data_IF_990640001473
#
_entry.id   IF_990640001473
#
_cell.length_a   1.000
_cell.length_b   1.000
_cell.length_c   1.000
_cell.angle_alpha   90.00
_cell.angle_beta   90.00
_cell.angle_gamma   90.00
#
_symmetry.space_group_name_H-M   'P 1'
#
loop_
_entity.id
_entity.type
_entity.pdbx_description
1 polymer ?
#
# COMPACT_ATOMS: atom_id res chain seq x y z
N UNK A 1 -19.41 57.46 34.84
CA UNK A 1 -19.92 56.39 35.76
C UNK A 1 -21.45 56.38 34.69
N UNK A 2 -21.13 55.10 33.64
CA UNK A 2 -21.15 53.63 34.11
C UNK A 2 -22.11 53.47 34.06
N UNK A 3 -22.63 52.60 33.26
CA UNK A 3 -23.68 51.63 32.99
C UNK A 3 -24.37 51.22 31.74
N UNK A 4 -23.49 50.54 31.00
CA UNK A 4 -23.87 48.80 30.52
C UNK A 4 -25.15 48.57 30.27
N UNK A 5 -25.53 48.32 29.13
CA UNK A 5 -26.52 47.62 28.78
C UNK A 5 -26.77 46.86 27.53
N UNK A 6 -26.23 46.01 27.69
CA UNK A 6 -26.79 44.58 26.80
C UNK A 6 -27.21 44.61 25.43
N UNK A 7 -25.94 44.25 24.08
CA UNK A 7 -26.70 43.82 22.63
C UNK A 7 -25.90 42.37 22.57
N UNK A 8 -25.47 41.79 23.54
CA UNK A 8 -24.64 40.18 22.73
C UNK A 8 -26.22 39.53 22.19
N UNK A 9 -26.53 39.84 21.02
CA UNK A 9 -26.86 38.97 20.14
C UNK A 9 -26.10 37.63 19.91
N UNK A 10 -26.31 36.38 20.55
CA UNK A 10 -25.99 35.33 20.10
C UNK A 10 -25.83 34.49 21.08
N UNK A 11 -26.84 33.76 21.22
CA UNK A 11 -27.16 32.70 21.79
C UNK A 11 -28.15 32.22 21.12
N UNK A 12 -28.00 30.71 20.57
CA UNK A 12 -28.43 29.68 21.03
C UNK A 12 -27.41 28.48 20.63
N UNK A 13 -25.98 28.21 21.04
CA UNK A 13 -25.27 26.90 21.28
C UNK A 13 -26.36 26.29 21.81
N UNK A 14 -27.14 25.31 21.00
CA UNK A 14 -28.19 24.44 21.63
C UNK A 14 -28.28 23.40 20.48
N UNK A 15 -27.61 23.04 19.32
CA UNK A 15 -28.03 21.93 18.82
C UNK A 15 -26.55 21.26 18.35
N UNK A 16 -25.74 21.11 19.37
CA UNK A 16 -24.88 20.28 19.39
C UNK A 16 -24.36 19.54 20.71
N UNK A 17 -25.63 19.09 20.93
CA UNK A 17 -25.26 17.39 22.32
C UNK A 17 -26.29 17.02 22.13
N UNK A 18 -26.98 16.11 21.72
CA UNK A 18 -27.99 14.73 22.60
C UNK A 18 -27.99 13.85 21.82
N UNK A 19 -27.75 13.04 20.77
CA UNK A 19 -27.97 11.89 20.51
C UNK A 19 -27.02 10.70 20.08
N UNK A 20 -26.59 10.74 20.70
CA UNK A 20 -25.69 9.10 21.51
C UNK A 20 -25.86 8.12 22.41
N UNK A 21 -27.03 7.58 21.70
CA UNK A 21 -27.41 6.15 22.62
C UNK A 21 -28.32 5.45 21.07
N UNK A 22 -28.14 4.76 20.21
CA UNK A 22 -29.09 3.88 20.03
C UNK A 22 -27.97 2.35 18.99
N UNK A 23 -28.20 1.23 19.73
CA UNK A 23 -27.57 0.09 19.37
C UNK A 23 -27.57 -0.49 18.13
N UNK A 24 -26.84 -1.36 17.23
CA UNK A 24 -26.31 -1.64 15.99
C UNK A 24 -27.50 -2.38 15.62
N UNK A 25 -27.67 -2.07 14.00
CA UNK A 25 -28.80 -2.38 12.99
C UNK A 25 -28.07 -2.70 11.95
N UNK A 26 -27.82 -4.13 11.61
CA UNK A 26 -26.74 -4.67 10.78
C UNK A 26 -26.85 -4.43 9.58
N UNK A 27 -25.82 -5.21 8.91
CA UNK A 27 -24.86 -4.63 7.21
C UNK A 27 -25.83 -4.92 6.01
N UNK A 28 -25.97 -4.73 5.26
CA UNK A 28 -25.96 -4.58 3.65
C UNK A 28 -24.26 -4.21 3.27
N UNK A 29 -23.57 -5.50 3.51
CA UNK A 29 -22.25 -5.82 2.93
C UNK A 29 -22.63 -5.44 1.36
N UNK A 30 -22.02 -4.44 1.64
CA UNK A 30 -21.41 -3.88 -0.15
C UNK A 30 -20.68 -4.55 -0.22
N UNK A 31 -20.58 -5.58 -1.09
CA UNK A 31 -19.48 -6.27 -1.83
C UNK A 31 -18.95 -4.96 -3.05
N UNK A 32 -17.48 -5.03 -1.74
CA UNK A 32 -16.61 -4.51 -2.82
C UNK A 32 -16.51 -5.03 -3.84
N UNK A 33 -15.83 -3.80 -4.90
CA UNK A 33 -16.00 -4.29 -6.43
C UNK A 33 -14.60 -5.65 -6.07
N UNK A 34 -14.45 -6.80 -6.57
CA UNK A 34 -13.85 -7.81 -6.81
C UNK A 34 -12.82 -7.03 -7.73
N UNK A 35 -11.65 -6.37 -7.17
CA UNK A 35 -10.35 -6.09 -8.12
C UNK A 35 -10.03 -7.16 -8.70
N UNK A 36 -10.20 -6.99 -10.02
CA UNK A 36 -9.72 -8.46 -11.09
C UNK A 36 -8.29 -8.83 -10.62
N UNK A 37 -8.11 -9.89 -9.82
CA UNK A 37 -6.40 -10.08 -9.98
C UNK A 37 -5.81 -10.09 -11.17
N UNK A 38 -5.20 -9.31 -11.26
CA UNK A 38 -4.12 -8.92 -12.30
C UNK A 38 -3.21 -9.80 -12.57
N UNK A 39 -2.47 -10.08 -13.64
CA UNK A 39 -1.73 -11.80 -13.95
C UNK A 39 -0.81 -11.41 -12.41
N UNK A 40 -1.33 -12.62 -11.87
CA UNK A 40 -0.51 -12.78 -10.61
C UNK A 40 1.25 -13.25 -11.08
N UNK A 41 2.35 -12.77 -10.42
CA UNK A 41 4.14 -12.72 -10.76
C UNK A 41 4.37 -13.84 -9.57
N UNK A 42 5.04 -15.13 -10.33
CA UNK A 42 5.39 -15.95 -9.23
C UNK A 42 6.70 -15.57 -9.10
N UNK A 43 7.48 -16.20 -8.30
CA UNK A 43 8.66 -16.34 -7.52
C UNK A 43 9.38 -16.80 -8.76
N UNK A 44 9.07 -17.62 -9.64
CA UNK A 44 9.75 -18.06 -10.60
C UNK A 44 9.75 -17.34 -11.74
N UNK A 45 8.40 -16.65 -12.00
CA UNK A 45 8.78 -15.51 -12.92
C UNK A 45 9.62 -14.36 -12.54
N UNK A 46 9.61 -13.78 -11.31
CA UNK A 46 10.53 -13.00 -10.78
C UNK A 46 12.03 -13.37 -10.85
N UNK A 47 12.58 -14.97 -10.46
CA UNK A 47 13.76 -15.52 -11.13
C UNK A 47 14.19 -14.90 -12.21
N UNK A 48 13.20 -15.38 -13.24
CA UNK A 48 13.49 -15.17 -14.64
C UNK A 48 13.66 -14.14 -15.25
N UNK A 49 13.20 -12.66 -14.88
CA UNK A 49 13.08 -11.38 -14.74
C UNK A 49 14.43 -11.11 -14.47
N UNK A 50 14.73 -11.35 -13.44
CA UNK A 50 16.53 -11.08 -12.53
C UNK A 50 17.59 -11.70 -13.72
N UNK A 51 17.44 -13.01 -13.99
CA UNK A 51 18.48 -13.50 -15.18
C UNK A 51 18.54 -12.90 -16.69
N UNK A 52 17.51 -12.32 -16.58
CA UNK A 52 17.29 -11.56 -17.85
C UNK A 52 17.92 -10.22 -18.03
N UNK A 53 17.88 -9.52 -16.87
CA UNK A 53 18.69 -8.37 -16.81
C UNK A 53 19.97 -8.47 -16.65
N UNK A 54 20.41 -9.89 -16.23
CA UNK A 54 21.98 -10.61 -16.18
C UNK A 54 22.12 -10.24 -17.28
N UNK A 55 21.96 -11.20 -18.53
CA UNK A 55 22.28 -11.44 -19.43
C UNK A 55 22.15 -10.31 -20.42
N UNK A 56 20.91 -9.53 -20.47
CA UNK A 56 21.04 -7.93 -21.28
C UNK A 56 22.50 -7.18 -20.50
N UNK A 57 22.34 -7.03 -19.39
CA UNK A 57 24.00 -6.05 -19.09
C UNK A 57 25.25 -6.64 -19.47
N UNK A 58 24.89 -7.82 -19.30
CA UNK A 58 26.19 -8.60 -19.78
C UNK A 58 26.71 -8.54 -21.75
N UNK A 59 25.21 -8.18 -21.97
CA UNK A 59 25.85 -8.08 -23.28
C UNK A 59 25.91 -6.74 -23.99
N UNK A 60 25.77 -5.53 -22.69
CA UNK A 60 25.56 -3.98 -22.91
C UNK A 60 24.51 -3.93 -23.52
N UNK A 61 23.01 -4.51 -23.44
CA UNK A 61 21.89 -3.73 -23.73
C UNK A 61 21.50 -2.79 -23.58
N UNK A 62 22.19 -2.00 -22.22
CA UNK A 62 21.42 -0.93 -21.51
C UNK A 62 22.86 0.05 -21.92
N UNK A 63 22.52 1.72 -22.09
CA UNK A 63 23.50 2.73 -22.03
C UNK A 63 23.81 2.51 -20.53
N UNK A 64 25.70 3.44 -20.53
CA UNK A 64 25.73 3.94 -18.77
C UNK A 64 24.70 4.23 -18.35
N UNK A 65 24.07 5.18 -18.96
CA UNK A 65 22.80 5.95 -18.15
C UNK A 65 21.40 5.56 -17.65
N UNK A 66 21.58 4.42 -18.21
CA UNK A 66 19.98 3.71 -17.88
C UNK A 66 20.30 2.51 -17.23
N UNK A 67 21.64 2.04 -17.39
CA UNK A 67 21.85 1.17 -16.29
C UNK A 67 22.57 1.53 -14.78
N UNK A 68 22.07 2.46 -14.58
CA UNK A 68 21.66 2.94 -13.07
C UNK A 68 20.20 2.54 -12.45
N UNK A 69 19.79 3.08 -13.70
CA UNK A 69 18.24 2.68 -13.26
C UNK A 69 17.76 0.68 -13.09
N UNK A 70 18.60 0.31 -13.74
CA UNK A 70 18.35 -1.23 -13.96
C UNK A 70 19.08 -2.07 -12.94
N UNK A 71 20.30 -1.33 -12.78
CA UNK A 71 20.74 -2.13 -11.30
C UNK A 71 20.36 -1.94 -10.26
N UNK A 72 19.77 -0.34 -9.91
CA UNK A 72 18.86 -0.41 -8.09
C UNK A 72 18.13 -1.41 -8.59
N UNK A 73 17.27 -1.05 -9.77
CA UNK A 73 15.98 -2.09 -9.96
C UNK A 73 16.48 -3.40 -9.84
N UNK A 74 17.23 -4.12 -10.20
CA UNK A 74 18.18 -5.50 -9.98
C UNK A 74 18.23 -5.79 -8.40
N UNK A 75 18.82 -4.79 -7.70
CA UNK A 75 19.32 -4.66 -6.38
C UNK A 75 18.16 -4.90 -5.50
N UNK A 76 17.18 -4.18 -6.13
CA UNK A 76 15.56 -4.61 -5.00
C UNK A 76 15.06 -5.73 -5.50
N UNK A 77 14.83 -6.13 -6.46
CA UNK A 77 14.50 -7.90 -7.25
C UNK A 77 15.22 -8.55 -6.13
N UNK A 78 16.86 -9.10 -6.31
CA UNK A 78 17.41 -9.82 -5.76
C UNK A 78 16.94 -9.40 -3.83
N UNK A 79 17.05 -8.42 -3.34
CA UNK A 79 16.87 -8.07 -1.62
C UNK A 79 15.06 -8.77 -1.57
N UNK A 80 14.23 -8.34 -2.49
CA UNK A 80 12.89 -9.32 -2.23
C UNK A 80 12.98 -10.62 -2.77
N UNK A 81 13.68 -11.32 -3.64
CA UNK A 81 14.05 -12.50 -3.84
C UNK A 81 14.37 -13.25 -2.78
N UNK A 82 15.53 -12.85 -2.54
CA UNK A 82 15.87 -13.14 -0.61
C UNK A 82 14.99 -13.27 0.39
N UNK A 83 14.21 -12.35 0.61
CA UNK A 83 13.08 -12.04 1.55
C UNK A 83 12.35 -13.33 1.48
N UNK A 84 11.51 -13.72 -0.05
CA UNK A 84 10.37 -14.40 -0.57
C UNK A 84 11.09 -15.73 0.10
N UNK A 85 12.59 -16.21 0.01
CA UNK A 85 13.65 -17.53 0.13
C UNK A 85 13.50 -17.88 1.43
N UNK A 86 13.89 -16.73 2.43
CA UNK A 86 13.59 -16.90 3.55
C UNK A 86 11.84 -16.70 4.57
N UNK A 87 11.30 -16.62 3.93
CA UNK A 87 9.56 -17.20 4.30
C UNK A 87 8.77 -17.81 3.60
N UNK A 88 9.47 -19.21 2.96
CA UNK A 88 9.52 -20.25 2.68
C UNK A 88 9.78 -21.13 3.75
N UNK A 89 8.53 -21.54 4.40
CA UNK A 89 9.39 -22.57 5.48
C UNK A 89 9.81 -23.61 4.91
N UNK A 90 11.20 -24.35 5.48
CA UNK A 90 11.88 -25.22 5.35
C UNK A 90 11.04 -26.64 5.24
N UNK A 91 10.33 -27.17 4.21
CA UNK A 91 9.87 -27.76 4.16
C UNK A 91 10.31 -29.28 4.74
N UNK A 92 10.42 -29.68 5.97
CA UNK A 92 11.18 -30.34 6.41
C UNK A 92 10.76 -32.46 5.72
N UNK A 93 12.12 -32.34 5.20
CA UNK A 93 12.36 -33.53 4.19
C UNK A 93 11.97 -34.63 5.27
N UNK A 94 10.68 -35.50 4.68
CA UNK A 94 10.24 -36.41 5.39
C UNK A 94 11.08 -37.59 4.59
#
# INVERSE_FOLDING_TARGET
MSDNEAKNDSVDAADAATALAGEPVGTPSEAAPEAQAGPDLTVQDLQSIKSIIDVASQRGAFRPNEMVTVGQTYQKLETFLQAVAQQQPQQPAS
#
